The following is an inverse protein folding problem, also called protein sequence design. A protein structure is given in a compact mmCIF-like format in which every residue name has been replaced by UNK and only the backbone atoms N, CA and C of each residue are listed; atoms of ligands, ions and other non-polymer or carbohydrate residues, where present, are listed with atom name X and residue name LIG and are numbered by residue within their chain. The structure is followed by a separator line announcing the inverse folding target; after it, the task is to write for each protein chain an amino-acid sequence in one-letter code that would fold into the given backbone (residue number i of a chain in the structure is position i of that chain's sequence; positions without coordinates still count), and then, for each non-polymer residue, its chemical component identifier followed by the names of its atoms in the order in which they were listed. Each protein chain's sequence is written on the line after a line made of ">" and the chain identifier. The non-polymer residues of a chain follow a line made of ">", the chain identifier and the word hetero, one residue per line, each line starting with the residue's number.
data_IF_163300423764
#
_entry.id   IF_163300423764
#
_cell.length_a   1.000
_cell.length_b   1.000
_cell.length_c   1.000
_cell.angle_alpha   90.00
_cell.angle_beta   90.00
_cell.angle_gamma   90.00
#
_symmetry.space_group_name_H-M   'P 1'
#
loop_
_entity.id
_entity.type
_entity.pdbx_description
1 polymer ?
#
# COMPACT_ATOMS: atom_id res chain seq x y z
N UNK A 1 5.24 -15.76 0.40
CA UNK A 1 5.54 -15.51 2.19
C UNK A 1 4.53 -15.65 3.34
N UNK A 2 3.81 -14.57 3.27
CA UNK A 2 3.09 -14.85 4.76
C UNK A 2 1.62 -15.50 4.67
N UNK A 3 1.46 -15.94 2.96
CA UNK A 3 0.20 -16.85 3.26
C UNK A 3 0.97 -18.50 2.95
N UNK A 4 1.57 -18.80 2.84
CA UNK A 4 2.61 -19.68 2.18
C UNK A 4 4.17 -19.97 2.73
N UNK A 5 4.50 -19.77 4.18
CA UNK A 5 5.92 -19.94 4.46
C UNK A 5 6.85 -21.18 4.30
N UNK A 6 6.25 -22.04 4.25
CA UNK A 6 6.91 -23.34 3.52
C UNK A 6 7.10 -24.02 2.67
N UNK A 7 6.53 -22.65 1.64
CA UNK A 7 6.12 -23.45 -0.17
C UNK A 7 7.89 -22.61 -0.22
N UNK A 8 8.39 -23.52 -1.30
CA UNK A 8 9.44 -23.11 -2.02
C UNK A 8 9.24 -21.82 -2.91
N UNK A 9 9.62 -20.62 -2.40
CA UNK A 9 9.34 -19.45 -3.51
C UNK A 9 10.60 -18.85 -3.58
N UNK A 10 10.54 -18.57 -4.73
CA UNK A 10 10.99 -17.41 -6.10
C UNK A 10 10.24 -16.05 -5.66
N UNK A 11 11.11 -15.18 -6.02
CA UNK A 11 10.85 -13.80 -5.99
C UNK A 11 11.16 -13.20 -7.04
N UNK A 12 10.54 -12.03 -7.35
CA UNK A 12 11.23 -10.86 -8.60
C UNK A 12 12.21 -10.01 -7.85
N UNK A 13 12.57 -9.65 -8.42
CA UNK A 13 14.63 -9.04 -8.24
C UNK A 13 13.99 -7.71 -7.29
N UNK A 14 12.90 -7.14 -7.79
CA UNK A 14 11.75 -6.01 -6.84
C UNK A 14 11.76 -6.41 -5.56
N UNK A 15 11.40 -7.98 -5.12
CA UNK A 15 11.63 -7.88 -3.73
C UNK A 15 12.94 -7.17 -2.90
N UNK A 16 13.78 -6.80 -3.35
CA UNK A 16 15.29 -6.21 -2.96
C UNK A 16 15.13 -4.67 -2.77
N UNK A 17 13.87 -4.21 -3.32
CA UNK A 17 13.83 -2.75 -3.41
C UNK A 17 13.28 -2.27 -1.60
N UNK A 18 14.45 -1.07 -1.51
CA UNK A 18 14.22 -1.20 0.05
C UNK A 18 12.92 -0.57 0.77
N UNK A 19 11.91 -0.39 -0.27
CA UNK A 19 10.33 0.34 -0.24
C UNK A 19 9.76 -1.33 0.02
N UNK A 20 10.06 -2.49 -0.07
CA UNK A 20 9.66 -3.54 -0.30
C UNK A 20 8.97 -3.94 1.18
N UNK A 21 7.74 -4.22 1.55
CA UNK A 21 7.48 -4.16 2.55
C UNK A 21 8.20 -5.83 3.62
N UNK A 22 8.32 -6.68 3.17
CA UNK A 22 8.64 -8.22 3.17
C UNK A 22 9.77 -8.20 2.86
N UNK A 23 11.02 -6.94 3.32
CA UNK A 23 11.67 -7.10 2.29
C UNK A 23 13.22 -7.89 3.77
N UNK A 24 12.85 -8.03 4.45
CA UNK A 24 13.64 -8.82 5.75
C UNK A 24 13.00 -10.57 5.27
N UNK A 25 12.19 -10.75 5.06
CA UNK A 25 11.23 -11.77 5.12
C UNK A 25 12.09 -12.85 3.75
N UNK A 26 12.14 -11.51 2.53
CA UNK A 26 12.60 -11.98 1.32
C UNK A 26 14.46 -12.46 1.13
N UNK A 27 14.42 -12.05 2.12
CA UNK A 27 16.19 -12.54 2.70
C UNK A 27 16.39 -14.67 2.66
N UNK A 28 17.16 -14.88 1.63
CA UNK A 28 17.38 -16.13 1.87
C UNK A 28 16.62 -16.99 0.76
N UNK A 29 15.31 -16.43 -0.13
CA UNK A 29 14.92 -16.97 -1.54
C UNK A 29 15.54 -16.55 -2.73
N UNK A 30 15.26 -17.64 -3.22
CA UNK A 30 15.67 -17.41 -4.98
C UNK A 30 15.02 -16.07 -5.57
N UNK A 31 15.76 -15.72 -6.30
CA UNK A 31 15.36 -14.36 -7.34
C UNK A 31 15.40 -15.03 -8.56
N UNK A 32 13.94 -14.42 -8.78
CA UNK A 32 14.13 -15.16 -11.00
C UNK A 32 14.02 -14.12 -11.80
N UNK A 33 14.47 -13.63 -12.65
CA UNK A 33 14.08 -12.75 -13.42
C UNK A 33 12.70 -13.41 -14.16
N UNK A 34 11.73 -12.18 -14.47
CA UNK A 34 10.39 -12.59 -14.94
C UNK A 34 10.67 -12.56 -16.65
N UNK A 35 11.17 -13.86 -17.08
CA UNK A 35 11.45 -14.65 -18.22
C UNK A 35 10.59 -15.89 -18.20
N UNK A 36 10.15 -16.21 -19.25
CA UNK A 36 9.04 -17.72 -19.24
C UNK A 36 10.57 -18.39 -18.93
N UNK A 37 11.63 -18.78 -19.28
CA UNK A 37 12.20 -19.59 -18.98
C UNK A 37 13.21 -19.95 -17.70
N UNK A 38 13.24 -18.62 -16.93
CA UNK A 38 13.45 -18.68 -15.71
C UNK A 38 12.41 -18.98 -14.93
N UNK A 39 11.18 -18.63 -15.05
CA UNK A 39 9.81 -19.18 -14.95
C UNK A 39 9.66 -20.78 -14.91
N UNK A 40 9.68 -21.07 -15.83
CA UNK A 40 9.49 -22.68 -16.58
C UNK A 40 10.85 -23.57 -16.06
N UNK A 41 11.93 -22.77 -15.33
CA UNK A 41 13.31 -23.72 -15.21
C UNK A 41 12.72 -23.87 -13.52
N UNK A 42 12.05 -22.91 -12.89
CA UNK A 42 11.69 -23.30 -11.95
C UNK A 42 10.07 -24.28 -11.54
N UNK A 43 9.61 -24.26 -12.13
CA UNK A 43 8.32 -24.86 -12.60
C UNK A 43 7.43 -24.41 -11.35
N UNK A 44 7.13 -23.81 -11.10
CA UNK A 44 5.93 -22.70 -10.16
C UNK A 44 4.97 -23.25 -10.42
N UNK A 45 3.68 -24.00 -9.46
CA UNK A 45 2.32 -23.95 -8.99
C UNK A 45 1.64 -22.93 -9.21
N UNK A 46 2.18 -21.80 -8.63
CA UNK A 46 1.41 -20.66 -8.52
C UNK A 46 2.30 -19.50 -8.53
N UNK A 47 2.07 -18.82 -9.59
CA UNK A 47 2.51 -16.92 -9.76
C UNK A 47 1.30 -16.27 -9.42
N UNK A 48 2.04 -15.39 -8.23
CA UNK A 48 1.18 -14.55 -7.98
C UNK A 48 2.10 -13.07 -8.31
N UNK A 49 1.01 -12.53 -8.54
CA UNK A 49 1.36 -11.15 -9.01
C UNK A 49 0.67 -9.95 -8.10
N UNK A 50 1.07 -8.78 -8.30
CA UNK A 50 0.38 -7.37 -7.86
C UNK A 50 1.08 -6.08 -9.40
N UNK A 51 0.09 -6.14 -9.87
CA UNK A 51 0.98 -4.81 -11.28
C UNK A 51 2.13 -5.25 -11.93
N UNK A 52 2.33 -4.72 -13.15
CA UNK A 52 3.09 -5.87 -14.47
C UNK A 52 3.02 -7.53 -14.21
N UNK A 53 4.26 -7.74 -14.95
CA UNK A 53 3.92 -9.25 -15.28
C UNK A 53 3.44 -8.92 -16.91
N UNK A 54 4.16 -9.38 -17.99
CA UNK A 54 4.23 -9.25 -19.33
C UNK A 54 3.21 -10.20 -19.79
N UNK A 55 1.90 -9.71 -20.29
CA UNK A 55 0.67 -10.74 -20.67
C UNK A 55 1.16 -12.27 -21.19
N UNK A 56 2.14 -11.98 -22.39
CA UNK A 56 2.83 -13.25 -22.93
C UNK A 56 3.13 -14.49 -22.06
N UNK A 57 4.08 -14.05 -21.27
CA UNK A 57 4.67 -14.50 -19.77
C UNK A 57 3.69 -15.13 -19.11
N UNK A 58 2.57 -14.43 -19.00
CA UNK A 58 1.16 -15.00 -17.93
C UNK A 58 0.44 -15.64 -18.69
N UNK A 59 0.67 -15.55 -20.20
CA UNK A 59 -0.75 -16.73 -20.59
C UNK A 59 0.21 -17.47 -21.11
N UNK A 60 1.10 -17.84 -21.40
CA UNK A 60 2.48 -19.28 -21.23
C UNK A 60 2.57 -20.01 -20.45
N UNK A 61 2.79 -19.42 -19.00
CA UNK A 61 2.72 -20.26 -17.87
C UNK A 61 0.95 -20.54 -17.87
N UNK A 62 -0.06 -19.62 -17.57
CA UNK A 62 -1.17 -20.27 -17.72
C UNK A 62 -1.47 -21.50 -18.50
N UNK A 63 -1.30 -21.79 -19.81
CA UNK A 63 -1.27 -22.81 -20.86
C UNK A 63 -0.34 -23.74 -20.13
N UNK A 64 0.32 -24.00 -19.49
CA UNK A 64 1.27 -24.73 -18.78
C UNK A 64 0.96 -25.58 -17.39
N UNK A 65 -0.21 -25.02 -17.35
CA UNK A 65 -1.04 -25.13 -15.97
C UNK A 65 -1.00 -24.63 -14.57
N UNK A 66 -0.17 -23.88 -14.91
CA UNK A 66 0.31 -22.48 -13.86
C UNK A 66 -0.57 -21.60 -13.65
N UNK A 67 -1.04 -21.47 -12.31
CA UNK A 67 -1.84 -21.01 -11.51
C UNK A 67 -1.27 -19.60 -11.60
N UNK A 68 -2.27 -18.49 -12.18
CA UNK A 68 -2.07 -17.15 -12.24
C UNK A 68 -2.87 -16.31 -11.11
N UNK A 69 -2.67 -15.96 -9.92
CA UNK A 69 -3.18 -15.40 -8.85
C UNK A 69 -2.88 -13.54 -8.90
N UNK A 70 -3.77 -13.19 -9.24
CA UNK A 70 -3.76 -11.48 -9.47
C UNK A 70 -3.54 -10.82 -8.02
N UNK A 71 -2.97 -9.71 -7.50
CA UNK A 71 -3.64 -8.98 -6.47
C UNK A 71 -4.14 -7.38 -6.73
N UNK A 72 -5.56 -7.42 -7.00
CA UNK A 72 -6.16 -6.20 -7.76
C UNK A 72 -5.72 -4.89 -7.05
N UNK A 73 -6.01 -4.06 -7.71
CA UNK A 73 -6.07 -2.81 -6.85
C UNK A 73 -7.33 -2.39 -6.51
N UNK A 74 -7.09 -1.86 -5.17
CA UNK A 74 -8.54 -1.95 -3.76
C UNK A 74 -8.14 -0.45 -3.75
N UNK A 75 -9.26 -0.33 -3.71
CA UNK A 75 -10.13 1.39 -3.61
C UNK A 75 -10.92 1.14 -1.85
N UNK A 76 -10.64 0.59 -1.59
CA UNK A 76 -11.15 0.35 0.35
C UNK A 76 -10.63 -0.43 1.03
N UNK A 77 -10.57 -0.98 2.02
CA UNK A 77 -9.86 -2.21 3.08
C UNK A 77 -10.69 -3.05 2.95
N UNK A 78 -11.87 -3.65 2.15
CA UNK A 78 -12.86 -4.64 1.72
C UNK A 78 -12.09 -4.96 0.24
N UNK A 79 -11.87 -4.15 -0.27
CA UNK A 79 -10.64 -4.41 -2.07
C UNK A 79 -9.79 -5.61 -1.48
N UNK A 80 -8.79 -4.56 0.17
CA UNK A 80 -7.78 -5.50 0.10
C UNK A 80 -8.35 -6.99 1.25
N UNK A 81 -9.50 -7.37 1.62
CA UNK A 81 -9.79 -8.72 2.20
C UNK A 81 -10.10 -9.77 1.09
N UNK A 82 -10.40 -8.96 0.37
CA UNK A 82 -10.74 -9.67 -1.26
C UNK A 82 -9.27 -10.23 -1.40
N UNK A 83 -8.62 -9.51 -2.21
CA UNK A 83 -7.08 -9.97 -2.24
C UNK A 83 -6.38 -11.00 -1.56
N UNK A 84 -6.98 -10.77 0.14
CA UNK A 84 -6.16 -11.82 0.72
C UNK A 84 -6.99 -13.19 0.90
N UNK A 85 -8.23 -12.82 0.56
CA UNK A 85 -8.95 -14.40 0.44
C UNK A 85 -9.02 -14.79 -0.83
N UNK A 86 -8.58 -13.99 -2.57
CA UNK A 86 -8.53 -14.65 -3.74
C UNK A 86 -7.02 -15.15 -3.57
N UNK A 87 -6.08 -14.88 -3.24
CA UNK A 87 -4.63 -15.11 -2.93
C UNK A 87 -4.67 -16.21 -2.08
N UNK A 88 -4.62 -16.35 -0.86
CA UNK A 88 -4.85 -17.87 0.02
C UNK A 88 -6.04 -18.68 -0.53
N UNK A 89 -6.88 -19.00 -1.32
CA UNK A 89 -7.98 -19.44 -2.01
C UNK A 89 -6.95 -19.90 -3.14
N UNK A 90 -6.02 -19.31 -4.05
CA UNK A 90 -5.27 -19.90 -4.99
C UNK A 90 -3.91 -20.73 -4.70
N UNK A 91 -3.33 -20.37 -3.60
CA UNK A 91 -2.77 -20.86 -2.27
C UNK A 91 -2.75 -22.42 -2.28
N UNK A 92 -4.45 -22.63 -1.60
CA UNK A 92 -5.03 -23.62 -1.04
C UNK A 92 -4.60 -22.92 0.43
N UNK A 93 -4.23 -21.98 0.87
CA UNK A 93 -4.11 -20.85 2.10
C UNK A 93 -5.03 -20.74 2.86
N UNK A 94 -6.06 -21.27 2.91
CA UNK A 94 -7.79 -20.37 3.43
C UNK A 94 -7.42 -20.10 5.11
N UNK A 95 -7.24 -21.04 5.78
CA UNK A 95 -6.88 -20.76 7.69
C UNK A 95 -6.40 -20.21 7.62
N UNK A 96 -4.57 -19.65 6.62
CA UNK A 96 -3.64 -18.64 7.04
C UNK A 96 -4.06 -17.56 6.07
N UNK A 97 -5.54 -17.30 5.21
CA UNK A 97 -6.15 -15.82 4.56
C UNK A 97 -6.95 -15.38 5.83
N UNK A 98 -7.55 -16.27 6.66
CA UNK A 98 -8.60 -16.03 6.99
C UNK A 98 -7.50 -15.27 8.81
N UNK A 99 -6.31 -16.10 9.18
CA UNK A 99 -5.96 -15.63 10.15
C UNK A 99 -5.38 -13.99 9.95
N UNK A 100 -5.01 -13.98 8.78
CA UNK A 100 -4.18 -12.40 8.10
C UNK A 100 -5.30 -11.20 8.21
N UNK A 101 -6.18 -12.22 8.00
CA UNK A 101 -7.59 -10.75 7.69
C UNK A 101 -7.77 -10.51 9.05
N UNK A 102 -8.18 -11.45 9.92
CA UNK A 102 -8.21 -11.25 11.36
C UNK A 102 -6.89 -10.75 12.24
N UNK A 103 -6.20 -10.84 11.47
CA UNK A 103 -4.94 -9.87 12.58
C UNK A 103 -5.28 -8.20 11.90
N UNK A 104 -5.09 -7.67 10.48
CA UNK A 104 -5.84 -6.98 9.81
C UNK A 104 -7.34 -5.93 10.53
N UNK A 105 -8.17 -6.87 10.65
CA UNK A 105 -9.65 -6.34 11.34
C UNK A 105 -9.01 -5.82 12.89
N UNK A 106 -8.46 -6.96 13.44
CA UNK A 106 -7.95 -6.09 15.08
C UNK A 106 -6.86 -5.37 15.13
N UNK A 107 -5.99 -4.81 13.92
CA UNK A 107 -5.42 -3.76 14.36
C UNK A 107 -6.38 -2.51 13.48
N UNK A 108 -7.45 -2.55 12.83
CA UNK A 108 -8.48 -1.41 12.38
C UNK A 108 -9.07 -1.22 13.55
N UNK A 109 -9.51 -2.08 14.06
CA UNK A 109 -10.20 -2.02 15.50
C UNK A 109 -9.51 -1.05 16.75
N UNK A 110 -8.53 -1.50 17.00
CA UNK A 110 -7.63 -0.26 17.89
C UNK A 110 -7.46 0.67 17.48
N UNK A 111 -7.32 1.18 16.16
CA UNK A 111 -7.19 1.98 15.38
C UNK A 111 -8.76 3.06 15.11
N UNK A 112 -9.73 2.69 15.59
CA UNK A 112 -10.82 2.78 14.81
C UNK A 112 -11.20 4.17 15.43
N UNK A 113 -11.84 5.28 15.00
CA UNK A 113 -12.31 6.46 15.37
C UNK A 113 -13.37 6.51 16.79
N UNK A 114 -13.14 6.94 17.70
CA UNK A 114 -14.27 7.21 18.90
C UNK A 114 -15.53 7.99 18.51
N UNK A 115 -15.12 9.27 17.62
CA UNK A 115 -15.84 10.10 17.17
C UNK A 115 -16.36 9.63 15.58
N UNK A 116 -17.58 10.30 14.92
CA UNK A 116 -18.36 10.01 13.92
C UNK A 116 -17.17 11.02 12.77
N UNK A 117 -16.96 10.52 11.71
CA UNK A 117 -16.43 11.08 10.75
C UNK A 117 -16.71 12.17 10.51
N UNK A 118 -17.97 12.46 10.74
CA UNK A 118 -18.38 14.30 10.09
C UNK A 118 -17.43 14.97 11.23
N UNK A 119 -16.94 14.63 12.36
CA UNK A 119 -16.73 15.40 13.43
C UNK A 119 -15.05 15.43 13.76
N UNK A 120 -14.60 14.37 12.55
CA UNK A 120 -13.07 14.19 12.59
C UNK A 120 -12.28 14.84 11.91
N UNK A 121 -10.87 15.56 12.55
CA UNK A 121 -10.03 16.25 11.90
C UNK A 121 -9.85 16.31 10.82
N UNK A 122 -9.70 17.14 10.06
CA UNK A 122 -9.27 17.42 8.57
C UNK A 122 -8.09 17.29 8.58
N UNK A 123 -7.32 16.48 7.27
CA UNK A 123 -6.03 16.10 6.79
C UNK A 123 -6.07 16.04 5.16
N UNK A 124 -5.52 16.63 4.94
CA UNK A 124 -4.36 16.20 3.45
C UNK A 124 -3.73 15.16 3.46
N UNK A 125 -3.76 14.17 2.50
CA UNK A 125 -2.56 13.00 2.21
C UNK A 125 -1.57 14.19 1.33
N UNK A 126 -0.02 14.18 1.41
CA UNK A 126 0.40 14.41 0.80
C UNK A 126 2.35 13.48 0.30
N UNK A 127 2.06 13.01 -1.45
CA UNK A 127 3.11 12.61 -1.72
C UNK A 127 4.49 13.82 -1.62
N UNK A 128 5.88 12.80 -1.73
CA UNK A 128 7.30 13.65 -1.77
C UNK A 128 7.43 14.54 -3.31
N UNK A 129 6.32 13.45 -4.20
CA UNK A 129 6.75 14.22 -5.57
C UNK A 129 5.14 15.21 -5.59
N UNK A 130 4.50 15.56 -4.73
CA UNK A 130 3.32 16.53 -4.35
C UNK A 130 1.84 16.39 -5.53
N UNK A 131 1.72 14.55 -4.91
CA UNK A 131 0.26 14.36 -5.09
C UNK A 131 -0.61 13.96 -4.04
N UNK A 132 -1.80 14.17 -4.14
CA UNK A 132 -2.78 13.83 -3.30
C UNK A 132 -3.32 12.45 -3.24
N UNK A 133 -4.49 12.44 -2.60
CA UNK A 133 -5.62 11.22 -2.65
C UNK A 133 -6.48 11.92 -2.18
N UNK A 134 -7.65 11.87 -2.81
CA UNK A 134 -9.18 12.30 -2.85
C UNK A 134 -10.22 10.53 -2.44
N UNK A 135 -11.40 10.89 -2.64
CA UNK A 135 -12.89 9.64 -2.80
C UNK A 135 -12.59 8.68 -3.54
N UNK A 136 -12.80 7.66 -3.37
CA UNK A 136 -12.39 6.30 -4.43
C UNK A 136 -10.64 5.91 -4.26
N UNK A 137 -10.26 6.25 -3.53
CA UNK A 137 -9.03 5.53 -3.21
C UNK A 137 -8.46 4.82 -1.68
N UNK A 138 -7.61 3.64 -1.56
CA UNK A 138 -7.49 3.32 -0.53
C UNK A 138 -6.75 4.04 0.30
N UNK A 139 -5.84 5.08 0.15
CA UNK A 139 -5.91 6.29 1.06
C UNK A 139 -7.05 7.17 1.70
N UNK A 140 -7.97 7.18 1.21
CA UNK A 140 -9.06 8.26 1.57
C UNK A 140 -9.84 7.06 2.56
N UNK A 141 -10.06 5.54 2.19
CA UNK A 141 -10.29 4.75 3.26
C UNK A 141 -9.66 4.52 4.41
N UNK A 142 -8.43 4.66 3.77
CA UNK A 142 -7.39 4.23 5.65
C UNK A 142 -7.37 5.73 6.07
N UNK A 143 -7.70 6.99 5.49
CA UNK A 143 -7.38 8.22 6.84
C UNK A 143 -8.96 8.00 7.18
N UNK A 144 -9.73 7.38 6.55
CA UNK A 144 -11.00 7.66 7.25
C UNK A 144 -11.46 6.71 8.45
N UNK A 145 -10.83 5.37 7.98
CA UNK A 145 -10.48 4.28 9.11
C UNK A 145 -9.85 4.93 10.43
N UNK A 146 -8.40 5.95 10.05
CA UNK A 146 -7.98 6.78 10.89
C UNK A 146 -8.67 7.56 11.69
N UNK A 147 -9.56 7.93 11.25
CA UNK A 147 -10.58 9.26 12.29
C UNK A 147 -10.14 10.17 11.61
N UNK A 148 -9.86 10.23 10.36
CA UNK A 148 -9.57 12.01 9.50
C UNK A 148 -10.60 11.93 8.33
N UNK A 149 -11.06 13.14 8.42
CA UNK A 149 -11.75 13.64 7.49
C UNK A 149 -11.00 14.01 6.49
N UNK A 150 -11.13 13.05 4.77
CA UNK A 150 -9.88 13.88 4.15
C UNK A 150 -10.34 15.12 3.41
N UNK A 151 -9.33 16.08 2.97
CA UNK A 151 -9.68 17.31 2.39
C UNK A 151 -9.75 17.46 1.20
N UNK A 152 -9.47 16.84 -0.07
CA UNK A 152 -9.24 16.33 -0.88
C UNK A 152 -10.40 16.14 -1.66
N UNK A 153 -11.20 17.04 -2.07
CA UNK A 153 -12.42 17.04 -2.88
C UNK A 153 -12.49 15.69 -4.54
N UNK A 154 -11.25 16.63 -4.71
CA UNK A 154 -11.01 15.37 -6.28
C UNK A 154 -11.56 13.99 -5.77
N UNK A 155 -12.28 13.36 -6.71
CA UNK A 155 -11.59 12.00 -6.76
C UNK A 155 -10.11 11.09 -7.38
N UNK A 156 -10.46 10.25 -7.12
CA UNK A 156 -8.86 9.39 -7.45
C UNK A 156 -7.59 10.44 -6.90
N UNK A 157 -7.17 10.28 -7.30
CA UNK A 157 -5.20 10.60 -7.55
C UNK A 157 -4.76 12.21 -8.55
N UNK A 158 -4.54 13.02 -7.66
CA UNK A 158 -4.19 14.40 -8.18
C UNK A 158 -2.72 15.11 -7.69
N UNK A 159 -2.74 15.82 -8.92
CA UNK A 159 -1.48 17.30 -7.93
C UNK A 159 -1.98 18.13 -6.81
N UNK A 160 -1.14 18.33 -6.15
CA UNK A 160 -1.52 19.68 -4.65
C UNK A 160 -0.27 20.62 -5.64
N UNK A 161 -1.23 21.63 -6.06
CA UNK A 161 -0.60 22.88 -5.90
C UNK A 161 0.68 23.24 -4.75
N UNK A 162 1.33 24.05 -4.95
CA UNK A 162 2.54 24.37 -3.87
C UNK A 162 1.88 26.07 -2.86
N UNK A 163 1.29 26.25 -4.31
CA UNK A 163 0.81 27.90 -3.71
C UNK A 163 -0.85 27.39 -3.04
N UNK A 164 -1.67 26.58 -3.27
CA UNK A 164 -2.76 26.25 -2.74
C UNK A 164 -2.25 26.50 -1.49
N UNK A 165 -1.21 25.50 -0.80
CA UNK A 165 -0.98 25.41 0.58
C UNK A 165 -0.51 26.01 0.90
N UNK A 166 0.52 27.24 0.37
CA UNK A 166 0.61 28.59 0.52
C UNK A 166 -0.10 29.05 1.38
N UNK A 167 -1.50 29.43 0.57
CA UNK A 167 -2.38 30.44 1.06
C UNK A 167 -3.13 29.33 1.72
N UNK A 168 -3.92 28.47 1.52
CA UNK A 168 -5.12 27.57 2.32
C UNK A 168 -3.99 26.85 2.59
N UNK A 169 -3.08 26.66 4.14
CA UNK A 169 -2.46 25.45 4.42
C UNK A 169 -3.43 24.40 5.63
N UNK A 170 -3.56 22.91 5.20
CA UNK A 170 -4.05 22.05 5.55
C UNK A 170 -4.56 22.18 7.32
N UNK A 171 -5.51 21.71 8.18
CA UNK A 171 -5.23 21.48 9.77
C UNK A 171 -4.16 20.83 9.64
N UNK A 172 -3.96 18.97 9.15
CA UNK A 172 -3.06 18.10 9.41
C UNK A 172 -2.91 18.16 8.15
N UNK A 173 -1.43 17.34 7.83
CA UNK A 173 -0.79 16.48 6.75
C UNK A 173 -0.91 14.93 7.34
N UNK A 174 -1.08 13.87 6.59
CA UNK A 174 -0.65 13.01 5.99
C UNK A 174 0.39 12.76 4.79
N UNK A 175 1.99 12.60 5.35
CA UNK A 175 2.79 12.08 4.41
C UNK A 175 2.89 11.04 4.14
N UNK A 176 3.44 10.58 2.80
CA UNK A 176 3.72 9.19 2.22
C UNK A 176 4.74 9.57 1.51
N UNK A 177 6.09 8.72 0.85
CA UNK A 177 7.18 8.47 0.18
C UNK A 177 7.55 9.15 0.85
N UNK A 178 8.24 9.86 1.62
CA UNK A 178 8.78 11.17 2.05
C UNK A 178 10.43 10.25 2.29
N UNK A 179 10.45 8.73 2.62
CA UNK A 179 11.29 7.90 3.14
C UNK A 179 11.74 7.10 1.69
N UNK A 180 11.28 7.45 0.64
CA UNK A 180 12.09 6.54 -0.91
C UNK A 180 12.73 6.77 -1.00
N UNK A 181 14.11 5.91 -1.24
CA UNK A 181 15.22 6.15 -1.05
C UNK A 181 15.57 6.94 -2.99
N UNK A 182 14.37 6.57 -3.56
CA UNK A 182 14.69 7.36 -5.16
C UNK A 182 13.85 8.01 -5.44
N UNK A 183 12.92 8.57 -4.56
CA UNK A 183 12.12 9.70 -4.98
C UNK A 183 12.88 11.25 -4.77
N UNK A 184 12.21 11.90 -5.78
CA UNK A 184 12.70 12.86 -6.49
C UNK A 184 12.79 13.85 -5.29
N UNK A 185 14.18 14.29 -4.90
CA UNK A 185 14.49 15.02 -3.95
C UNK A 185 13.68 16.69 -4.13
N UNK A 186 13.67 17.50 -5.31
CA UNK A 186 12.91 17.90 -5.71
C UNK A 186 11.99 18.16 -5.91
N UNK A 187 11.21 17.48 -5.80
CA UNK A 187 9.47 16.98 -5.82
C UNK A 187 8.83 18.18 -5.32
N UNK A 188 7.57 18.60 -5.48
CA UNK A 188 6.60 19.76 -4.96
C UNK A 188 6.29 19.42 -3.99
N UNK A 189 6.17 18.32 -3.01
CA UNK A 189 5.56 17.68 -1.52
C UNK A 189 7.14 18.10 -1.14
N UNK A 190 8.28 18.48 -0.94
CA UNK A 190 9.55 18.52 -0.63
C UNK A 190 9.91 20.55 -1.08
N UNK A 191 9.18 20.88 -1.60
CA UNK A 191 9.66 22.77 -1.61
C UNK A 191 9.48 22.78 -0.09
N UNK A 192 10.06 23.82 0.01
CA UNK A 192 10.07 24.81 1.59
C UNK A 192 9.07 25.57 2.39
N UNK A 193 8.38 25.68 1.19
CA UNK A 193 7.09 26.46 1.57
C UNK A 193 5.58 25.00 2.01
N UNK A 194 5.98 24.29 1.76
CA UNK A 194 5.19 22.95 2.33
C UNK A 194 5.72 22.08 3.24
N UNK A 195 7.07 22.63 3.83
CA UNK A 195 7.87 21.35 4.70
C UNK A 195 7.48 22.69 5.81
N UNK A 196 6.83 24.17 5.66
CA UNK A 196 6.92 25.04 6.81
C UNK A 196 5.36 24.96 6.81
N UNK A 197 4.80 24.57 6.36
CA UNK A 197 2.95 24.64 6.51
C UNK A 197 3.03 23.15 7.08
N UNK A 198 3.56 22.04 6.66
CA UNK A 198 3.82 20.53 7.33
C UNK A 198 4.05 20.81 8.84
N UNK A 199 4.94 21.42 9.34
CA UNK A 199 5.72 21.95 10.26
C UNK A 199 4.58 21.95 11.56
N UNK A 200 4.84 20.81 12.46
CA UNK A 200 4.01 21.11 13.74
C UNK A 200 2.39 20.75 13.50
N UNK A 201 2.14 20.32 11.82
CA UNK A 201 0.74 19.54 11.61
C UNK A 201 0.62 18.56 10.96
N UNK A 202 2.02 17.36 11.24
CA UNK A 202 2.07 16.40 10.43
C UNK A 202 1.60 15.62 11.16
N UNK A 203 0.28 14.95 10.84
CA UNK A 203 -0.30 13.95 12.11
C UNK A 203 0.57 12.29 11.53
N UNK A 204 0.87 12.43 10.33
CA UNK A 204 2.23 10.73 10.46
C UNK A 204 2.52 11.12 8.98
N UNK A 205 3.57 10.29 9.30
CA UNK A 205 4.65 9.81 7.77
C UNK A 205 4.36 8.45 7.85
N UNK A 206 3.67 8.32 6.29
CA UNK A 206 4.10 6.79 6.14
C UNK A 206 4.99 6.80 5.51
N UNK A 207 5.54 4.73 5.94
CA UNK A 207 6.66 4.68 4.79
C UNK A 207 6.15 4.55 3.66
N UNK A 208 6.60 4.26 2.43
CA UNK A 208 6.67 3.52 1.22
C UNK A 208 5.73 2.11 1.14
N UNK A 209 6.55 1.81 2.12
CA UNK A 209 6.61 0.15 2.18
C UNK A 209 5.19 -0.01 2.71
N UNK A 210 4.58 0.66 3.12
CA UNK A 210 3.59 0.88 3.71
C UNK A 210 2.02 1.07 2.56
N UNK A 211 2.03 1.60 1.27
CA UNK A 211 1.34 2.17 0.83
C UNK A 211 1.83 1.53 -0.90
N UNK A 212 2.95 0.46 -0.95
CA UNK A 212 3.10 0.22 -2.08
C UNK A 212 2.23 -1.07 -3.05
N UNK A 213 1.56 -1.79 -1.71
CA UNK A 213 0.64 -2.72 -2.01
C UNK A 213 -0.29 -3.02 -1.47
N UNK A 214 -1.88 -2.97 -2.20
CA UNK A 214 -2.79 -3.05 -1.42
C UNK A 214 -2.97 -4.71 -0.38
N UNK A 215 -2.27 -4.77 0.63
CA UNK A 215 -2.08 -5.75 1.11
C UNK A 215 -2.66 -5.65 2.53
N UNK A 216 -2.79 -6.73 3.46
CA UNK A 216 -3.05 -6.22 5.29
C UNK A 216 -2.02 -5.30 6.11
N UNK A 217 -1.43 -5.29 5.94
CA UNK A 217 -0.45 -4.10 6.35
C UNK A 217 -0.97 -2.35 6.03
N UNK A 218 -1.60 -2.49 4.88
CA UNK A 218 -2.31 -1.00 5.02
C UNK A 218 -2.92 -0.86 6.17
N UNK A 219 -3.19 -1.88 7.12
CA UNK A 219 -3.59 -1.50 8.59
C UNK A 219 -2.35 -0.66 9.71
N UNK A 220 -1.51 -1.32 9.58
CA UNK A 220 -0.50 -0.86 10.28
C UNK A 220 -0.39 0.74 9.42
N UNK A 221 -0.57 1.69 8.27
CA UNK A 221 -0.71 2.97 8.37
C UNK A 221 -2.05 3.44 8.62
N UNK A 222 -2.95 2.83 8.99
CA UNK A 222 -3.96 3.35 9.47
C UNK A 222 -3.91 3.62 11.16
N UNK A 223 -3.48 2.82 11.85
CA UNK A 223 -2.52 2.99 13.31
C UNK A 223 -1.55 3.81 13.32
N UNK A 224 -0.55 3.85 12.02
CA UNK A 224 0.25 5.35 12.46
C UNK A 224 -0.46 6.51 12.46
N UNK A 225 -1.43 6.58 11.35
CA UNK A 225 -2.26 7.85 11.55
C UNK A 225 -3.37 8.28 12.40
N UNK A 226 -3.85 7.26 13.07
CA UNK A 226 -4.50 6.94 14.35
C UNK A 226 -3.91 8.02 15.42
N UNK A 227 -2.46 7.29 15.50
CA UNK A 227 -1.80 7.54 16.72
C UNK A 227 -1.08 9.50 16.56
N UNK A 228 -1.61 10.16 15.45
CA UNK A 228 -1.44 11.29 15.36
C UNK A 228 -2.62 12.20 15.15
N UNK A 229 -4.52 11.20 15.55
CA UNK A 229 -4.82 12.33 15.95
C UNK A 229 -4.73 12.96 17.22
N UNK A 230 -5.19 14.51 17.05
CA UNK A 230 -5.39 15.30 18.37
C UNK A 230 -5.84 15.01 19.47
#
# INVERSE_FOLDING_TARGET
>A
MALAPDADIALSPRADDPDAWLRQQAVGHKRLRPTLEAAVGFQPDVVVRYWGGEPRLLSALAQRGVKVATIEDAVDLNGVRQNIRTVARDLDQMQRGRALERQMDAKLAKAAPLRPVAEAPGAIYLTSGGFTAGPGTLIDAMMRAAGFRNLTAAAGFGALSVERIAMNPPIRFVLGFFDQLRADLRGPGRHPVVARAAGGRTAAQLPAATLTCPAWFAADAVEMMAKGRP
#
